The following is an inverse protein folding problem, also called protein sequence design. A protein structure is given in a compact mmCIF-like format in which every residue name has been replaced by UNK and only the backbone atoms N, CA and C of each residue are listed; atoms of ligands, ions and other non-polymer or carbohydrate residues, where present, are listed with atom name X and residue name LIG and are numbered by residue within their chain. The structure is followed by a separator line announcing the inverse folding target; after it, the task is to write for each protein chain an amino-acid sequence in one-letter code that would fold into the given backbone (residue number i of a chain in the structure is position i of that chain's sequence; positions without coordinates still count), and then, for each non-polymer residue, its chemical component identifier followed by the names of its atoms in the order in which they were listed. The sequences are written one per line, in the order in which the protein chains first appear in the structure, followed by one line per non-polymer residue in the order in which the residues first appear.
data_IF_916516019249
#
_entry.id   IF_916516019249
#
_cell.length_a   1.000
_cell.length_b   1.000
_cell.length_c   1.000
_cell.angle_alpha   90.00
_cell.angle_beta   90.00
_cell.angle_gamma   90.00
#
_symmetry.space_group_name_H-M   'P 1'
#
loop_
_entity.id
_entity.type
_entity.pdbx_description
1 polymer ?
#
# COMPACT_ATOMS: atom_id res chain seq x y z
N UNK A 1 2.11 -19.31 36.53
CA UNK A 1 3.31 -18.33 35.79
C UNK A 1 3.96 -19.31 34.41
N UNK A 2 3.15 -19.00 33.17
CA UNK A 2 3.63 -19.05 32.01
C UNK A 2 3.31 -18.13 31.21
N UNK A 3 4.61 -17.51 30.80
CA UNK A 3 4.61 -16.39 29.98
C UNK A 3 4.19 -17.27 28.20
N UNK A 4 2.99 -17.08 27.95
CA UNK A 4 2.71 -17.11 26.37
C UNK A 4 3.07 -16.14 25.81
N UNK A 5 4.67 -15.93 25.27
CA UNK A 5 5.56 -15.20 24.01
C UNK A 5 4.97 -15.78 23.26
N UNK A 6 3.69 -15.15 22.56
CA UNK A 6 3.24 -15.35 20.70
C UNK A 6 4.02 -14.42 20.10
N UNK A 7 5.26 -15.09 20.12
CA UNK A 7 5.82 -13.86 19.19
C UNK A 7 5.41 -13.88 17.58
N UNK A 8 4.70 -13.33 17.24
CA UNK A 8 4.25 -13.69 15.23
C UNK A 8 5.81 -12.97 14.98
N UNK A 9 5.63 -13.89 14.34
CA UNK A 9 7.25 -14.11 13.78
C UNK A 9 7.25 -13.22 12.37
N UNK A 10 8.15 -12.04 12.49
CA UNK A 10 8.62 -10.99 11.30
C UNK A 10 8.71 -11.78 9.86
N UNK A 11 7.88 -11.55 8.93
CA UNK A 11 8.04 -12.17 8.15
C UNK A 11 9.87 -12.17 7.84
N UNK A 12 11.03 -12.82 6.83
CA UNK A 12 11.66 -12.64 6.35
C UNK A 12 12.15 -11.40 5.45
N UNK A 13 13.20 -10.79 5.50
CA UNK A 13 13.18 -9.53 4.52
C UNK A 13 12.78 -9.68 3.69
N UNK A 14 12.86 -11.07 2.47
CA UNK A 14 12.18 -10.99 1.26
C UNK A 14 10.70 -10.79 0.88
N UNK A 15 10.44 -11.51 1.89
CA UNK A 15 8.90 -11.52 1.92
C UNK A 15 8.49 -10.23 2.64
N UNK A 16 8.74 -9.51 3.82
CA UNK A 16 8.12 -8.29 3.93
C UNK A 16 8.61 -6.96 2.43
N UNK A 17 9.67 -7.14 1.73
CA UNK A 17 9.69 -6.55 0.63
C UNK A 17 8.75 -7.22 -0.65
N UNK A 18 8.72 -8.33 -0.77
CA UNK A 18 7.21 -8.28 -1.58
C UNK A 18 6.00 -8.03 -1.25
N UNK A 19 5.73 -8.01 0.21
CA UNK A 19 4.62 -7.30 0.57
C UNK A 19 4.10 -5.90 0.32
N UNK A 20 5.44 -5.10 0.81
CA UNK A 20 5.65 -3.95 0.35
C UNK A 20 5.60 -3.51 -1.26
N UNK A 21 6.11 -4.34 -2.01
CA UNK A 21 5.91 -4.57 -3.57
C UNK A 21 4.58 -4.27 -4.40
N UNK A 22 3.91 -5.11 -3.66
CA UNK A 22 2.74 -5.64 -3.97
C UNK A 22 1.36 -4.51 -3.77
N UNK A 23 1.74 -4.33 -1.90
CA UNK A 23 0.91 -3.39 -1.61
C UNK A 23 1.11 -1.42 -2.52
N UNK A 24 1.98 -1.93 -3.05
CA UNK A 24 2.70 -0.01 -4.10
C UNK A 24 1.46 -0.05 -5.13
N UNK A 25 2.19 -2.13 -5.33
CA UNK A 25 1.09 -2.46 -7.05
C UNK A 25 0.04 -1.80 -7.06
N UNK A 26 -0.72 -2.41 -5.97
CA UNK A 26 -2.05 -2.32 -6.04
C UNK A 26 -2.60 -0.43 -5.75
N UNK A 27 -1.87 -0.27 -4.73
CA UNK A 27 -1.91 1.42 -5.28
C UNK A 27 -1.68 2.34 -6.33
N UNK A 28 -0.74 1.73 -7.36
CA UNK A 28 -0.11 2.35 -8.48
C UNK A 28 -1.29 1.65 -9.40
N UNK A 29 -1.96 0.86 -9.19
CA UNK A 29 -3.25 0.48 -10.34
C UNK A 29 -4.16 1.49 -10.91
N UNK A 30 -4.12 1.83 -12.29
CA UNK A 30 -5.33 2.22 -12.38
C UNK A 30 -6.56 2.65 -11.96
N UNK A 31 -7.11 3.59 -11.87
CA UNK A 31 -8.70 3.54 -10.89
C UNK A 31 -9.70 2.04 -11.46
N UNK A 32 -9.81 2.28 -12.71
CA UNK A 32 -10.47 0.88 -13.13
C UNK A 32 -10.45 -0.39 -12.88
N UNK A 33 -9.06 -1.30 -12.80
CA UNK A 33 -8.48 -2.03 -12.34
C UNK A 33 -8.26 -1.71 -10.51
N UNK A 34 -8.10 -0.86 -9.87
CA UNK A 34 -8.38 -1.12 -8.09
C UNK A 34 -9.96 -0.92 -8.45
N UNK A 35 -10.89 -0.17 -8.99
CA UNK A 35 -12.08 -1.07 -8.59
C UNK A 35 -12.97 -2.44 -8.50
N UNK A 36 -11.98 -3.12 -10.07
CA UNK A 36 -12.34 -4.21 -10.30
C UNK A 36 -11.83 -5.34 -9.07
N UNK A 37 -10.39 -4.97 -8.32
CA UNK A 37 -9.46 -5.67 -7.65
C UNK A 37 -10.73 -5.61 -6.01
N UNK A 38 -11.25 -4.68 -6.07
CA UNK A 38 -12.00 -4.60 -4.43
C UNK A 38 -13.01 -4.96 -4.60
N UNK A 39 -14.11 -5.30 -5.79
CA UNK A 39 -14.85 -5.80 -6.04
C UNK A 39 -14.94 -7.41 -6.09
N UNK A 40 -13.80 -7.83 -6.68
CA UNK A 40 -13.27 -9.12 -6.75
C UNK A 40 -13.31 -9.75 -5.94
N UNK A 41 -12.62 -9.00 -4.71
CA UNK A 41 -12.56 -9.61 -3.21
C UNK A 41 -13.58 -9.22 -2.37
N UNK A 42 -14.75 -8.43 -2.29
CA UNK A 42 -15.63 -8.26 -1.89
C UNK A 42 -15.27 -7.01 -0.22
N UNK A 43 -13.93 -6.29 -0.77
CA UNK A 43 -13.64 -5.74 -0.36
C UNK A 43 -13.71 -3.82 -0.21
N UNK A 44 -13.53 -3.02 0.95
CA UNK A 44 -13.79 -2.09 0.81
C UNK A 44 -12.46 -1.26 0.10
N UNK A 45 -12.94 0.48 -0.41
CA UNK A 45 -10.99 1.14 -0.99
C UNK A 45 -10.52 1.48 0.01
N UNK A 46 -10.72 1.49 1.07
CA UNK A 46 -10.18 1.66 2.64
C UNK A 46 -9.00 0.31 2.43
N UNK A 47 -9.24 -0.88 2.29
CA UNK A 47 -8.38 -1.53 2.26
C UNK A 47 -7.32 -1.81 1.70
N UNK A 48 -7.51 -1.24 0.60
CA UNK A 48 -5.86 -0.63 -0.09
C UNK A 48 -4.96 0.37 0.80
N UNK A 49 -5.42 1.59 1.28
CA UNK A 49 -4.89 2.15 2.24
C UNK A 49 -4.03 1.55 3.37
N UNK A 50 -5.00 0.46 4.05
CA UNK A 50 -4.42 -0.16 5.02
C UNK A 50 -3.15 -1.34 4.86
N UNK A 51 -3.85 -2.21 3.66
CA UNK A 51 -2.76 -3.34 2.99
C UNK A 51 -1.30 -2.31 2.70
N UNK A 52 -1.37 -0.91 2.40
CA UNK A 52 -0.39 -0.43 2.09
C UNK A 52 0.20 0.29 3.57
N UNK A 53 -0.43 0.62 4.70
CA UNK A 53 0.27 1.16 6.03
C UNK A 53 0.93 0.22 6.77
N UNK A 54 0.21 -1.57 6.42
CA UNK A 54 0.45 -2.54 7.06
C UNK A 54 2.21 -2.85 6.39
N UNK A 55 2.31 -2.64 5.25
CA UNK A 55 3.39 -3.05 4.96
C UNK A 55 4.22 -1.67 4.74
N UNK A 56 4.52 0.04 5.15
CA UNK A 56 4.91 0.92 4.87
C UNK A 56 5.72 0.83 6.04
N UNK A 57 4.96 0.52 7.47
CA UNK A 57 5.72 0.22 8.66
C UNK A 57 6.92 -0.48 8.38
N UNK A 58 7.49 -1.26 7.59
CA UNK A 58 8.02 -1.82 7.47
C UNK A 58 9.01 -1.11 6.47
N UNK A 59 9.08 -0.40 6.09
CA UNK A 59 9.90 0.31 5.04
C UNK A 59 11.25 0.74 5.77
N UNK A 60 11.11 1.50 7.07
CA UNK A 60 12.16 1.73 7.34
C UNK A 60 13.17 0.59 7.21
N UNK A 61 12.67 -0.59 8.08
CA UNK A 61 13.91 -1.47 8.11
C UNK A 61 14.20 -2.74 7.18
N UNK A 62 13.70 -2.11 5.72
CA UNK A 62 13.83 -2.71 4.73
C UNK A 62 14.95 -1.80 3.99
N UNK A 63 15.03 -0.76 3.84
CA UNK A 63 16.07 0.42 3.85
C UNK A 63 17.30 0.12 4.42
N UNK A 64 17.29 -0.26 6.04
CA UNK A 64 18.54 -0.49 7.11
C UNK A 64 18.95 -2.24 6.35
N UNK A 65 18.21 -3.12 5.86
CA UNK A 65 18.19 -4.34 5.32
C UNK A 65 18.75 -4.03 3.83
N UNK A 66 19.11 -3.06 3.20
CA UNK A 66 19.01 -2.51 1.71
C UNK A 66 18.18 -3.77 0.72
N UNK A 67 17.13 -3.53 1.59
CA UNK A 67 15.63 -4.36 0.68
C UNK A 67 15.13 -3.55 -0.45
N UNK A 68 15.34 -2.32 -0.33
CA UNK A 68 14.53 -1.68 -0.83
C UNK A 68 15.30 -0.06 -0.96
N UNK A 69 15.61 0.89 -2.13
CA UNK A 69 16.57 1.98 -2.23
C UNK A 69 15.88 3.32 -1.20
N UNK A 70 16.97 3.53 -0.10
CA UNK A 70 16.42 4.87 0.57
C UNK A 70 15.56 6.26 -0.38
N UNK A 71 15.49 5.94 -1.50
CA UNK A 71 15.27 7.17 -2.47
C UNK A 71 13.47 7.19 -2.63
N UNK A 72 13.03 5.88 -2.22
CA UNK A 72 12.04 5.76 -2.42
C UNK A 72 11.01 6.26 -1.39
N UNK A 73 11.57 6.37 -0.07
CA UNK A 73 10.68 6.42 1.13
C UNK A 73 10.05 7.85 1.43
N UNK A 74 10.30 8.80 0.61
CA UNK A 74 9.94 10.31 0.30
C UNK A 74 8.53 9.84 -0.26
N UNK A 75 8.57 8.91 -1.11
CA UNK A 75 7.56 8.74 -1.90
C UNK A 75 6.46 8.31 -1.27
N UNK A 76 6.72 7.01 -0.07
CA UNK A 76 5.73 6.35 0.82
C UNK A 76 5.04 6.91 1.41
N UNK A 77 6.02 8.18 2.43
CA UNK A 77 5.61 8.60 3.18
C UNK A 77 4.75 9.94 2.83
N UNK A 78 4.56 10.14 1.59
CA UNK A 78 3.99 10.94 0.80
C UNK A 78 2.05 10.48 0.30
N UNK A 79 2.45 9.11 0.04
CA UNK A 79 1.23 8.50 0.37
C UNK A 79 0.57 7.98 1.25
N UNK A 80 1.68 7.81 2.96
CA UNK A 80 0.63 7.52 3.47
C UNK A 80 0.10 8.80 4.29
N UNK A 81 0.55 9.82 4.00
CA UNK A 81 0.00 11.51 4.45
C UNK A 81 -1.11 11.73 3.56
N UNK A 82 -1.08 11.56 1.84
CA UNK A 82 -2.71 11.47 1.42
C UNK A 82 -3.41 10.54 1.87
N UNK A 83 -3.55 9.40 2.25
CA UNK A 83 -4.23 8.61 3.00
C UNK A 83 -4.96 9.12 4.57
N UNK A 84 -4.17 9.22 5.16
CA UNK A 84 -4.24 10.01 6.35
C UNK A 84 -5.20 11.31 6.25
N UNK A 85 -4.81 12.05 5.19
CA UNK A 85 -5.43 13.60 5.14
C UNK A 85 -7.12 12.91 4.16
N UNK A 86 -7.19 11.78 4.14
CA UNK A 86 -8.47 11.29 3.24
C UNK A 86 -9.37 10.86 4.36
N UNK A 87 -8.70 10.27 5.16
CA UNK A 87 -9.35 10.11 6.74
C UNK A 87 -9.84 11.02 7.14
N UNK A 88 -9.30 12.14 7.47
CA UNK A 88 -9.51 13.36 8.14
C UNK A 88 -10.67 14.22 7.88
N UNK A 89 -10.97 14.25 7.08
CA UNK A 89 -12.04 15.23 6.00
C UNK A 89 -13.33 14.12 5.95
N UNK A 90 -14.03 14.42 7.54
CA UNK A 90 -15.49 14.11 7.29
C UNK A 90 -16.50 14.98 6.38
N UNK A 91 -16.15 15.43 5.77
CA UNK A 91 -17.42 16.71 4.82
C UNK A 91 -17.67 15.51 3.55
N UNK A 92 -16.75 14.53 3.06
CA UNK A 92 -16.61 14.18 1.75
C UNK A 92 -16.62 11.81 1.90
N UNK A 93 -16.84 11.65 1.33
CA UNK A 93 -16.75 10.10 1.85
C UNK A 93 -15.76 9.37 0.66
N UNK A 94 -14.75 9.57 0.90
CA UNK A 94 -13.46 9.86 0.01
C UNK A 94 -13.01 7.97 0.15
N UNK A 95 -13.71 7.34 0.25
CA UNK A 95 -13.35 5.93 0.63
C UNK A 95 -14.72 4.80 -0.16
N UNK A 96 -14.82 5.31 -1.12
CA UNK A 96 -16.25 5.10 -2.24
C UNK A 96 -15.33 4.30 -3.60
N UNK A 97 -16.26 3.83 -4.01
CA UNK A 97 -16.00 2.90 -5.51
C UNK A 97 -15.61 4.35 -6.10
N UNK A 98 -16.75 4.92 -6.33
CA UNK A 98 -16.75 6.18 -7.19
C UNK A 98 -15.47 7.08 -6.76
N UNK A 99 -15.45 7.60 -5.68
CA UNK A 99 -14.07 8.17 -5.31
C UNK A 99 -13.23 7.44 -5.91
N UNK A 100 -12.78 6.36 -5.86
CA UNK A 100 -11.58 5.92 -6.06
C UNK A 100 -11.38 6.55 -8.04
N UNK A 101 -12.44 7.21 -8.30
CA UNK A 101 -12.33 7.36 -9.99
C UNK A 101 -12.33 8.64 -10.53
N UNK A 102 -12.89 9.78 -9.17
CA UNK A 102 -12.10 11.00 -9.53
C UNK A 102 -11.75 11.70 -8.49
N UNK A 103 -10.94 11.33 -7.19
CA UNK A 103 -10.38 11.75 -6.12
C UNK A 103 -9.40 12.05 -6.70
N UNK A 104 -8.92 13.47 -5.85
CA UNK A 104 -7.87 13.85 -5.78
C UNK A 104 -6.10 13.37 -5.33
N UNK A 105 -6.97 12.75 -4.05
CA UNK A 105 -6.07 11.99 -3.40
C UNK A 105 -6.17 10.46 -3.72
N UNK A 106 -6.81 9.71 -4.54
CA UNK A 106 -6.44 8.61 -4.96
C UNK A 106 -5.63 9.02 -5.89
N UNK A 107 -5.92 9.90 -6.68
CA UNK A 107 -5.21 10.34 -8.19
C UNK A 107 -3.68 10.68 -7.95
N UNK A 108 -3.47 11.11 -6.72
CA UNK A 108 -1.90 11.57 -6.12
C UNK A 108 -1.04 10.31 -5.89
N UNK A 109 -1.92 9.07 -4.95
CA UNK A 109 -1.41 7.96 -4.89
C UNK A 109 -1.30 7.47 -5.46
N UNK A 110 -1.87 6.96 -6.41
CA UNK A 110 -1.39 6.07 -7.56
C UNK A 110 -0.45 6.70 -8.62
N UNK A 111 -0.16 8.16 -8.31
CA UNK A 111 0.97 8.88 -9.04
C UNK A 111 2.35 8.23 -8.01
N UNK A 112 2.27 8.74 -7.03
CA UNK A 112 3.18 8.04 -6.69
C UNK A 112 3.50 6.95 -6.07
N UNK A 113 2.74 6.16 -6.11
CA UNK A 113 2.95 4.46 -5.97
C UNK A 113 3.65 4.01 -7.55
N UNK A 114 3.78 4.79 -8.40
CA UNK A 114 4.74 4.47 -9.93
C UNK A 114 5.64 4.90 -9.70
N UNK A 115 5.86 6.26 -9.02
CA UNK A 115 7.47 6.83 -8.89
C UNK A 115 8.08 5.26 -7.85
N UNK A 116 7.80 4.87 -7.33
CA UNK A 116 8.55 4.30 -6.09
C UNK A 116 8.26 2.71 -7.25
N UNK A 117 7.92 2.17 -8.03
CA UNK A 117 7.75 0.53 -8.29
C UNK A 117 9.07 1.15 -9.57
N UNK A 118 8.88 2.60 -10.13
CA UNK A 118 10.09 2.89 -11.07
C UNK A 118 11.44 3.03 -10.83
N UNK A 119 11.57 3.75 -9.84
CA UNK A 119 12.42 3.95 -8.76
C UNK A 119 13.00 2.15 -8.35
N UNK A 120 12.21 1.45 -7.75
CA UNK A 120 13.06 0.17 -7.74
C UNK A 120 13.02 -0.61 -9.13
N UNK A 121 12.77 -0.40 -10.25
CA UNK A 121 12.74 -1.31 -11.53
C UNK A 121 12.16 -2.37 -11.26
N UNK A 122 10.47 -2.79 -11.03
CA UNK A 122 9.38 -3.37 -10.73
C UNK A 122 8.76 -2.90 -11.50
N UNK A 123 8.56 -3.90 -12.86
CA UNK A 123 7.79 -3.70 -14.15
C UNK A 123 6.10 -3.63 -13.50
N UNK A 124 5.11 -2.91 -14.52
CA UNK A 124 3.63 -3.06 -14.16
C UNK A 124 3.34 -4.11 -14.45
N UNK A 125 3.40 -4.75 -13.55
CA UNK A 125 3.19 -6.41 -13.34
C UNK A 125 1.42 -6.76 -13.25
N UNK A 126 0.64 -7.08 -13.36
CA UNK A 126 -1.09 -7.25 -13.12
C UNK A 126 -0.61 -7.57 -11.43
N UNK A 127 -2.46 -7.00 -11.15
CA UNK A 127 -2.42 -6.93 -9.81
C UNK A 127 -1.96 -7.85 -9.11
N UNK A 128 -2.18 -8.04 -7.87
CA UNK A 128 -1.57 -9.60 -6.81
C UNK A 128 -2.97 -10.13 -6.59
N UNK A 129 -3.07 -11.83 -6.35
CA UNK A 129 -4.09 -12.29 -6.04
C UNK A 129 -4.95 -11.88 -4.78
N UNK A 130 -3.74 -11.59 -3.74
CA UNK A 130 -4.21 -10.62 -2.16
C UNK A 130 -3.01 -10.86 -1.30
N UNK A 131 -2.68 -9.49 -0.94
CA UNK A 131 -1.23 -9.19 0.18
C UNK A 131 -2.13 -8.21 0.94
N UNK A 132 -3.19 -8.66 1.43
CA UNK A 132 -3.58 -8.36 2.74
C UNK A 132 -2.98 -9.04 3.69
N UNK A 133 -2.30 -8.18 4.68
CA UNK A 133 -1.70 -9.54 5.93
C UNK A 133 -3.20 -8.69 7.30
N UNK A 134 -3.75 -9.52 7.53
CA UNK A 134 -4.53 -9.11 8.43
C UNK A 134 -4.08 -10.53 9.87
#
# INVERSE_FOLDING_TARGET
MLCHDSRVSIPGPSARRRMLIEAVRVVAAPAPAQVAWVEKYGVAPDEIALGFDDAFGLAGQLVEEGQISPAVLPCLQMIDETFSEMSLDSGVDRWTKAAMLTDAGWHRARHLAREVLTAEAEDDASLPDICIIR
#
